data_IF_446462124808
#
_entry.id   IF_446462124808
#
_cell.length_a   1.000
_cell.length_b   1.000
_cell.length_c   1.000
_cell.angle_alpha   90.00
_cell.angle_beta   90.00
_cell.angle_gamma   90.00
#
_symmetry.space_group_name_H-M   'P 1'
#
loop_
_entity.id
_entity.type
_entity.pdbx_description
1 polymer ?
#
# COMPACT_ATOMS: atom_id res chain seq x y z
N UNK A 1 20.27 -9.49 -15.65
CA UNK A 1 18.91 -9.55 -15.51
C UNK A 1 19.14 -8.78 -14.15
N UNK A 2 19.78 -7.44 -14.19
CA UNK A 2 19.03 -6.74 -12.94
C UNK A 2 17.95 -5.69 -12.95
N UNK A 3 17.60 -5.63 -14.23
CA UNK A 3 16.09 -4.88 -14.31
C UNK A 3 15.06 -4.68 -14.02
N UNK A 4 14.82 -6.61 -13.69
CA UNK A 4 13.46 -6.37 -13.30
C UNK A 4 12.51 -6.77 -12.18
N UNK A 5 13.19 -6.29 -10.75
CA UNK A 5 12.68 -5.86 -9.52
C UNK A 5 12.42 -4.43 -9.68
N UNK A 6 13.25 -3.38 -10.20
CA UNK A 6 13.44 -2.04 -10.10
C UNK A 6 12.37 -1.70 -11.73
N UNK A 7 11.65 -2.71 -11.99
CA UNK A 7 10.73 -2.50 -13.49
C UNK A 7 9.14 -2.84 -12.84
N UNK A 8 9.24 -3.84 -11.68
CA UNK A 8 8.29 -3.71 -11.20
C UNK A 8 7.95 -2.76 -10.01
N UNK A 9 8.90 -2.30 -9.30
CA UNK A 9 8.92 -1.34 -8.94
C UNK A 9 8.22 -0.09 -9.54
N UNK A 10 8.95 0.59 -10.64
CA UNK A 10 8.47 1.06 -11.28
C UNK A 10 6.47 1.08 -12.00
N UNK A 11 6.60 -0.13 -12.01
CA UNK A 11 5.20 -0.57 -12.84
C UNK A 11 3.98 -0.39 -11.54
N UNK A 12 4.62 -0.22 -10.08
CA UNK A 12 3.61 0.21 -8.99
C UNK A 12 3.52 2.05 -8.96
N UNK A 13 4.37 2.60 -9.75
CA UNK A 13 4.26 4.02 -9.98
C UNK A 13 3.15 4.22 -11.07
N UNK A 14 3.22 3.43 -12.06
CA UNK A 14 2.22 3.34 -12.90
C UNK A 14 1.15 2.76 -12.82
N UNK A 15 1.04 2.14 -12.08
CA UNK A 15 -0.37 1.50 -11.34
C UNK A 15 -1.04 2.77 -10.54
N UNK A 16 -0.22 3.55 -9.85
CA UNK A 16 -0.82 4.27 -9.05
C UNK A 16 -1.66 5.63 -9.67
N UNK A 17 -0.40 5.80 -11.19
CA UNK A 17 -0.78 7.28 -11.92
C UNK A 17 -2.43 6.73 -12.69
N UNK A 18 -1.96 5.28 -12.72
CA UNK A 18 -3.65 4.91 -13.22
C UNK A 18 -4.73 5.27 -12.35
N UNK A 19 -4.47 4.58 -11.39
CA UNK A 19 -6.05 4.66 -10.45
C UNK A 19 -6.12 6.34 -9.92
N UNK A 20 -5.06 6.41 -10.52
CA UNK A 20 -5.52 8.77 -10.07
C UNK A 20 -6.24 8.92 -11.21
N UNK A 21 -5.75 8.45 -12.63
CA UNK A 21 -6.86 9.04 -13.60
C UNK A 21 -8.03 8.49 -13.66
N UNK A 22 -8.06 7.29 -13.27
CA UNK A 22 -9.48 6.73 -13.01
C UNK A 22 -10.35 7.18 -11.95
N UNK A 23 -9.62 8.24 -11.16
CA UNK A 23 -10.29 9.03 -10.21
C UNK A 23 -11.45 10.44 -11.07
N UNK A 24 -10.96 10.79 -12.06
CA UNK A 24 -11.61 11.43 -13.20
C UNK A 24 -13.15 10.96 -14.14
N UNK A 25 -13.46 9.03 -14.41
CA UNK A 25 -13.85 8.23 -14.76
C UNK A 25 -14.93 8.23 -13.52
N UNK A 26 -14.86 8.46 -12.07
CA UNK A 26 -15.77 8.47 -11.26
C UNK A 26 -15.75 7.03 -10.74
N UNK A 27 -16.98 6.33 -10.04
CA UNK A 27 -17.31 5.43 -9.30
C UNK A 27 -17.74 4.00 -9.96
N UNK A 28 -17.61 4.65 -11.49
CA UNK A 28 -18.09 3.11 -12.41
C UNK A 28 -16.53 2.31 -13.01
N UNK A 29 -15.50 2.72 -12.43
CA UNK A 29 -14.11 2.65 -12.61
C UNK A 29 -13.53 2.39 -10.97
N UNK A 30 -14.70 1.53 -10.40
CA UNK A 30 -14.12 0.77 -9.19
C UNK A 30 -13.31 -0.21 -9.23
N UNK A 31 -14.29 -1.11 -9.66
CA UNK A 31 -14.17 -2.67 -10.40
C UNK A 31 -12.69 -2.59 -11.06
N UNK A 32 -11.99 -2.16 -12.02
CA UNK A 32 -10.18 -2.03 -12.36
C UNK A 32 -10.07 -1.44 -11.45
N UNK A 33 -9.94 0.06 -10.85
CA UNK A 33 -9.39 0.11 -9.48
C UNK A 33 -8.62 -0.84 -8.66
N UNK A 34 -9.96 -1.90 -8.50
CA UNK A 34 -9.19 -2.92 -7.31
C UNK A 34 -8.83 -4.16 -7.94
N UNK A 35 -8.79 -4.02 -9.58
CA UNK A 35 -8.27 -4.84 -9.81
C UNK A 35 -6.46 -4.27 -10.17
N UNK A 36 -6.60 -3.38 -10.69
CA UNK A 36 -5.14 -2.30 -10.24
C UNK A 36 -4.19 -2.73 -9.01
N UNK A 37 -5.01 -2.19 -8.23
CA UNK A 37 -4.70 -2.65 -6.75
C UNK A 37 -4.64 -4.41 -6.91
N UNK A 38 -4.79 -5.12 -6.98
CA UNK A 38 -4.28 -6.51 -6.58
C UNK A 38 -3.36 -6.86 -7.44
N UNK A 39 -3.16 -6.23 -9.09
CA UNK A 39 -1.84 -6.65 -9.75
C UNK A 39 -0.51 -5.69 -9.11
N UNK A 40 -1.08 -4.09 -8.67
CA UNK A 40 0.26 -3.67 -7.86
C UNK A 40 0.92 -4.26 -7.16
N UNK A 41 -0.11 -4.71 -5.74
CA UNK A 41 0.36 -5.52 -4.78
C UNK A 41 0.91 -6.80 -5.14
N UNK A 42 0.40 -7.36 -6.34
CA UNK A 42 0.93 -8.59 -6.60
C UNK A 42 2.48 -8.68 -7.32
N UNK A 43 3.00 -7.51 -7.43
CA UNK A 43 3.97 -6.93 -8.70
C UNK A 43 5.10 -7.07 -7.45
N UNK A 44 4.30 -6.05 -5.94
CA UNK A 44 5.17 -6.57 -4.88
C UNK A 44 5.40 -7.77 -4.23
N UNK A 45 4.74 -8.75 -4.46
CA UNK A 45 4.73 -10.21 -4.00
C UNK A 45 6.00 -10.52 -4.34
N UNK A 46 5.93 -10.68 -5.97
CA UNK A 46 7.14 -10.95 -7.20
C UNK A 46 8.12 -10.55 -6.65
N UNK A 47 8.42 -9.07 -7.06
CA UNK A 47 9.64 -8.31 -6.87
C UNK A 47 10.88 -8.64 -5.84
N UNK A 48 10.13 -8.78 -4.20
CA UNK A 48 10.42 -9.02 -2.82
C UNK A 48 11.16 -10.84 -3.51
N UNK A 49 10.47 -11.50 -4.12
CA UNK A 49 10.50 -13.11 -4.04
C UNK A 49 12.07 -12.88 -4.68
N UNK A 50 11.64 -12.38 -6.08
CA UNK A 50 12.68 -12.34 -7.17
C UNK A 50 14.08 -11.93 -6.47
N UNK A 51 13.97 -10.43 -5.48
CA UNK A 51 15.09 -10.25 -5.19
C UNK A 51 15.78 -10.96 -3.79
N UNK A 52 15.17 -12.04 -3.10
CA UNK A 52 15.93 -12.50 -2.49
C UNK A 52 16.27 -14.28 -3.15
N UNK A 53 15.15 -14.65 -4.00
CA UNK A 53 16.09 -15.58 -5.21
C UNK A 53 17.53 -15.24 -5.88
N UNK A 54 17.65 -13.91 -5.66
CA UNK A 54 18.99 -13.83 -6.76
C UNK A 54 19.89 -12.98 -5.49
N UNK A 55 19.76 -13.13 -4.34
CA UNK A 55 20.79 -12.40 -3.51
C UNK A 55 21.25 -10.88 -3.57
N UNK A 56 20.44 -10.11 -4.26
CA UNK A 56 20.65 -9.43 -4.47
C UNK A 56 21.15 -7.81 -3.35
N UNK A 57 22.22 -6.97 -3.52
CA UNK A 57 22.07 -6.21 -2.79
C UNK A 57 21.07 -5.28 -3.39
N UNK A 58 20.66 -4.01 -2.29
CA UNK A 58 19.57 -3.32 -2.45
C UNK A 58 19.75 -2.21 -3.59
N UNK A 59 19.38 -2.09 -4.66
CA UNK A 59 19.58 -0.77 -5.54
C UNK A 59 18.80 0.38 -5.10
N UNK A 60 19.34 1.37 -5.76
CA UNK A 60 18.75 2.76 -5.26
C UNK A 60 16.82 2.92 -5.15
N UNK A 61 16.14 1.74 -6.14
CA UNK A 61 14.91 2.04 -6.72
C UNK A 61 14.01 0.86 -5.16
N UNK A 62 14.78 -0.20 -4.85
CA UNK A 62 14.56 -1.04 -3.70
C UNK A 62 14.80 -0.10 -2.22
N UNK A 63 15.97 0.53 -2.45
CA UNK A 63 15.42 1.95 -1.36
C UNK A 63 14.17 2.57 -1.14
N UNK A 64 13.40 2.96 -2.60
CA UNK A 64 12.28 3.62 -2.28
C UNK A 64 11.32 3.34 -2.65
N UNK A 65 11.24 1.86 -2.80
CA UNK A 65 10.04 0.65 -2.87
C UNK A 65 9.16 1.21 -1.79
N UNK A 66 9.13 1.60 -0.74
CA UNK A 66 8.52 2.07 0.33
C UNK A 66 7.57 3.74 -0.42
N UNK A 67 8.51 4.33 -1.14
CA UNK A 67 7.79 5.58 -1.44
C UNK A 67 6.53 4.58 -2.87
N UNK A 68 6.94 4.46 -3.73
CA UNK A 68 5.85 3.25 -4.39
C UNK A 68 4.78 2.87 -3.54
N UNK A 69 5.35 2.35 -2.88
CA UNK A 69 3.76 1.78 -2.29
C UNK A 69 2.73 2.79 -1.39
N UNK A 70 3.26 3.81 -0.99
CA UNK A 70 2.91 4.80 0.02
C UNK A 70 1.95 5.97 -1.71
N UNK A 71 2.60 6.05 -2.67
CA UNK A 71 2.25 6.19 -3.74
C UNK A 71 0.80 5.59 -4.32
N UNK A 72 1.03 4.22 -4.29
CA UNK A 72 -0.05 3.39 -4.73
C UNK A 72 -1.40 2.96 -3.76
N UNK A 73 -0.81 3.66 -2.67
CA UNK A 73 -1.72 3.84 -1.40
C UNK A 73 -2.83 5.52 -1.32
N UNK A 74 -1.89 6.32 -1.28
CA UNK A 74 -2.50 7.29 -1.42
C UNK A 74 -3.45 7.80 -3.25
N UNK A 75 -2.68 7.30 -3.79
CA UNK A 75 -3.87 6.99 -5.36
C UNK A 75 -4.99 6.62 -5.23
N UNK A 76 -5.29 5.37 -4.46
CA UNK A 76 -6.30 4.83 -3.63
C UNK A 76 -7.08 6.03 -2.75
N UNK A 77 -6.90 6.67 -1.97
CA UNK A 77 -7.23 7.66 -1.32
C UNK A 77 -7.89 8.61 -2.29
N UNK A 78 -7.19 9.05 -3.39
CA UNK A 78 -7.36 10.10 -4.33
C UNK A 78 -8.48 9.84 -5.24
N UNK A 79 -8.51 8.65 -5.62
CA UNK A 79 -9.37 7.83 -6.53
C UNK A 79 -10.74 7.92 -5.78
N UNK A 80 -10.87 7.80 -4.21
CA UNK A 80 -12.40 7.61 -3.37
C UNK A 80 -12.33 8.97 -3.24
N UNK A 81 -12.01 9.82 -3.12
CA UNK A 81 -12.37 11.39 -3.10
C UNK A 81 -12.94 12.22 -4.59
N UNK A 82 -11.90 11.87 -5.25
CA UNK A 82 -12.04 12.19 -6.76
C UNK A 82 -13.53 11.76 -7.12
N UNK A 83 -14.16 10.41 -7.14
CA UNK A 83 -15.22 9.59 -7.70
C UNK A 83 -16.17 10.18 -6.73
N UNK A 84 -15.88 10.90 -5.61
CA UNK A 84 -17.19 11.32 -4.40
C UNK A 84 -17.64 10.48 -3.75
N UNK A 85 -16.69 8.66 -3.40
CA UNK A 85 -16.86 7.86 -2.54
C UNK A 85 -16.44 7.84 -1.04
N UNK A 86 -15.96 8.79 -0.74
CA UNK A 86 -15.24 8.85 0.45
C UNK A 86 -15.55 10.99 0.70
N UNK A 87 -15.72 11.33 1.51
CA UNK A 87 -15.54 12.78 2.20
C UNK A 87 -14.25 13.32 2.03
N UNK A 88 -14.05 14.58 1.13
CA UNK A 88 -12.82 14.90 1.01
C UNK A 88 -12.22 15.78 1.94
N UNK A 89 -13.29 16.34 2.75
CA UNK A 89 -12.57 16.86 4.05
C UNK A 89 -11.83 15.54 5.12
N UNK A 90 -12.72 14.70 5.67
CA UNK A 90 -12.48 13.66 5.92
C UNK A 90 -10.95 13.14 5.62
N UNK A 91 -10.86 12.92 4.32
CA UNK A 91 -9.62 12.72 3.75
C UNK A 91 -8.73 13.73 4.00
N UNK A 92 -8.60 14.74 4.03
CA UNK A 92 -7.96 15.83 4.08
C UNK A 92 -7.80 15.88 5.76
N UNK A 93 -8.15 16.13 6.51
CA UNK A 93 -7.89 16.11 8.01
C UNK A 93 -6.95 14.46 8.26
N UNK A 94 -7.59 13.22 7.72
CA UNK A 94 -6.76 12.33 7.80
C UNK A 94 -5.19 12.50 7.49
N UNK A 95 -5.16 12.92 6.48
CA UNK A 95 -3.72 12.97 5.70
C UNK A 95 -3.01 13.85 6.31
N UNK A 96 -3.68 15.36 6.76
CA UNK A 96 -2.77 16.09 7.81
C UNK A 96 -2.22 15.73 8.72
N UNK A 97 -2.94 14.97 9.97
CA UNK A 97 -2.84 14.21 10.83
C UNK A 97 -1.96 12.95 10.95
N UNK A 98 -1.97 12.34 9.45
CA UNK A 98 -1.07 11.24 9.38
C UNK A 98 0.65 12.15 8.80
N UNK A 99 0.72 12.76 8.15
CA UNK A 99 1.82 13.94 7.83
C UNK A 99 2.89 14.24 8.91
N UNK A 100 1.96 15.24 10.20
CA UNK A 100 2.39 15.63 11.36
C UNK A 100 3.14 14.78 12.04
N UNK A 101 2.01 13.06 12.35
CA UNK A 101 2.79 11.94 12.87
C UNK A 101 3.72 11.64 12.19
N UNK A 102 4.05 11.66 11.30
CA UNK A 102 5.06 10.94 10.50
C UNK A 102 6.19 12.09 10.27
N UNK A 103 6.12 13.32 10.43
CA UNK A 103 7.06 14.05 10.36
C UNK A 103 7.46 14.31 12.13
N UNK A 104 7.00 13.75 12.89
CA UNK A 104 7.31 14.16 14.34
C UNK A 104 8.06 12.84 14.91
N UNK A 105 7.48 11.57 14.62
CA UNK A 105 8.19 10.45 14.99
C UNK A 105 9.35 10.08 13.67
N UNK A 106 9.39 10.14 12.63
CA UNK A 106 9.89 9.62 11.31
C UNK A 106 10.03 7.98 11.15
N UNK A 107 9.20 7.08 12.01
CA UNK A 107 9.14 5.97 11.78
C UNK A 107 7.93 5.29 10.60
N UNK A 108 9.03 4.52 10.63
CA UNK A 108 8.18 2.98 9.45
C UNK A 108 6.86 3.00 9.74
N UNK A 109 6.75 2.10 11.07
CA UNK A 109 5.76 1.83 11.99
C UNK A 109 4.38 2.89 11.93
N UNK A 110 4.91 4.09 11.80
CA UNK A 110 3.67 4.73 11.85
C UNK A 110 2.99 5.63 11.13
N UNK A 111 4.24 5.09 9.58
CA UNK A 111 3.55 5.28 8.70
C UNK A 111 2.44 3.83 7.80
N UNK A 112 3.01 3.08 8.57
CA UNK A 112 2.38 1.97 8.03
C UNK A 112 0.89 1.85 8.78
N UNK A 113 0.88 2.40 9.96
CA UNK A 113 -0.21 2.31 10.85
C UNK A 113 -1.64 3.15 10.03
N UNK A 114 -1.23 4.53 9.12
CA UNK A 114 -1.76 5.20 8.45
C UNK A 114 -2.15 4.69 7.26
N UNK A 115 -1.17 3.75 6.70
CA UNK A 115 -1.69 3.38 5.04
C UNK A 115 -2.86 2.35 5.62
N UNK A 116 -2.22 1.15 6.71
CA UNK A 116 -3.27 0.09 6.11
C UNK A 116 -5.14 0.08 6.30
N UNK A 117 -5.52 1.53 7.02
CA UNK A 117 -6.88 1.78 7.01
C UNK A 117 -6.76 2.20 5.47
N UNK A 118 -6.11 2.98 4.77
CA UNK A 118 -6.34 3.57 3.02
C UNK A 118 -6.25 2.39 2.30
N UNK A 119 -5.33 1.17 2.59
CA UNK A 119 -5.22 -0.09 1.56
C UNK A 119 -6.28 -0.77 1.81
N UNK A 120 -7.32 -0.76 3.16
CA UNK A 120 -8.71 -1.73 3.37
C UNK A 120 -9.85 -0.36 3.02
N UNK A 121 -9.51 0.80 2.93
CA UNK A 121 -10.74 1.62 2.26
C UNK A 121 -11.66 1.43 0.51
N UNK A 122 -10.57 1.13 -0.06
CA UNK A 122 -11.21 0.50 -1.60
C UNK A 122 -11.74 -0.57 -1.35
N UNK A 123 -11.34 -1.92 -0.28
CA UNK A 123 -11.95 -2.99 -0.18
C UNK A 123 -13.26 -2.60 0.18
N UNK A 124 -13.59 -2.08 1.59
CA UNK A 124 -15.15 -1.67 1.89
C UNK A 124 -15.83 -1.14 0.94
N UNK A 125 -15.45 0.32 0.44
CA UNK A 125 -15.92 0.56 -0.48
C UNK A 125 -16.81 -0.35 -1.83
N UNK A 126 -15.96 -1.21 -1.76
CA UNK A 126 -15.82 -2.31 -3.25
C UNK A 126 -16.81 -3.49 -3.02
N UNK A 127 -17.30 -3.89 -1.29
CA UNK A 127 -18.16 -4.38 -0.74
C UNK A 127 -19.44 -4.21 -0.35
N UNK A 128 -19.25 -3.08 -1.12
CA UNK A 128 -20.74 -2.07 -1.42
C UNK A 128 -21.47 -1.93 -2.36
N UNK A 129 -20.46 -1.26 -3.27
CA UNK A 129 -20.51 -1.04 -4.65
C UNK A 129 -20.19 -1.77 -5.50
N UNK A 130 -18.96 -2.85 -5.41
CA UNK A 130 -18.59 -3.82 -6.41
C UNK A 130 -18.27 -4.85 -5.51
N UNK A 131 -19.04 -5.53 -5.27
CA UNK A 131 -19.03 -6.92 -4.89
C UNK A 131 -18.62 -7.89 -5.17
N UNK A 132 -18.54 -8.23 -7.03
CA UNK A 132 -16.96 -9.31 -7.12
C UNK A 132 -16.10 -8.90 -7.14
N UNK A 133 -15.90 -7.78 -7.26
CA UNK A 133 -14.29 -7.09 -7.39
C UNK A 133 -14.16 -7.31 -6.19
N UNK A 134 -14.86 -7.21 -4.87
CA UNK A 134 -14.19 -7.41 -3.49
C UNK A 134 -13.90 -8.40 -3.84
N UNK A 135 -14.84 -9.33 -3.95
CA UNK A 135 -14.67 -11.06 -3.97
C UNK A 135 -13.31 -11.19 -4.27
N UNK A 136 -12.91 -10.81 -5.45
CA UNK A 136 -11.52 -10.90 -6.33
C UNK A 136 -10.71 -10.57 -5.69
N UNK A 137 -10.28 -9.64 -4.55
CA UNK A 137 -9.79 -9.35 -4.30
C UNK A 137 -9.38 -9.80 -2.19
N UNK A 138 -10.74 -10.23 -1.93
CA UNK A 138 -10.90 -11.39 -0.49
C UNK A 138 -10.17 -12.57 -1.29
N UNK A 139 -10.37 -13.12 -2.15
CA UNK A 139 -9.43 -14.60 -2.60
C UNK A 139 -8.58 -14.85 -2.83
N UNK A 140 -7.75 -13.35 -3.59
CA UNK A 140 -6.01 -12.64 -3.25
C UNK A 140 -5.37 -12.46 -2.31
N UNK A 141 -6.40 -11.81 -1.66
CA UNK A 141 -5.74 -11.40 0.22
C UNK A 141 -5.44 -13.08 0.67
N UNK A 142 -6.65 -14.16 0.34
CA UNK A 142 -6.61 -15.47 1.08
C UNK A 142 -5.27 -15.81 0.29
N UNK A 143 -5.36 -16.10 -0.95
CA UNK A 143 -3.99 -16.60 -1.58
C UNK A 143 -2.57 -15.85 -1.17
N UNK A 144 -2.41 -14.82 -1.10
CA UNK A 144 -1.41 -13.96 -0.68
C UNK A 144 -0.61 -14.34 0.79
N UNK A 145 -1.62 -14.48 1.47
CA UNK A 145 -1.62 -14.74 2.67
C UNK A 145 -1.22 -16.20 2.81
N UNK A 146 -1.72 -16.89 2.39
CA UNK A 146 -1.12 -18.55 2.21
C UNK A 146 0.10 -19.17 1.43
N UNK A 147 0.13 -18.18 0.61
CA UNK A 147 1.77 -18.16 -0.06
C UNK A 147 2.67 -17.73 0.25
N UNK A 148 2.71 -16.69 1.38
CA UNK A 148 4.03 -15.48 1.16
C UNK A 148 3.50 -15.66 2.90
N UNK A 149 2.98 -16.44 3.90
CA UNK A 149 2.68 -16.84 5.40
C UNK A 149 4.26 -16.44 6.36
N UNK A 150 4.96 -16.75 5.93
CA UNK A 150 6.96 -16.43 6.55
C UNK A 150 6.89 -14.74 6.56
N UNK A 151 6.79 -14.05 5.40
CA UNK A 151 6.65 -13.00 4.87
C UNK A 151 5.66 -11.74 5.99
N UNK A 152 4.66 -12.25 5.77
CA UNK A 152 3.55 -11.73 6.68
C UNK A 152 3.79 -11.86 8.71
N UNK A 153 4.42 -13.26 8.73
CA UNK A 153 5.58 -12.85 10.01
C UNK A 153 6.78 -11.91 10.44
N UNK A 154 6.77 -12.34 8.90
CA UNK A 154 8.39 -10.99 9.52
C UNK A 154 7.53 -9.82 9.67
N UNK A 155 6.89 -8.97 8.70
CA UNK A 155 6.72 -7.41 8.72
C UNK A 155 5.54 -7.32 10.32
N UNK A 156 5.15 -8.26 10.28
CA UNK A 156 4.50 -8.27 11.95
C UNK A 156 5.41 -8.27 13.23
N UNK A 157 6.62 -8.95 12.85
CA UNK A 157 7.68 -8.66 14.03
C UNK A 157 8.32 -7.57 13.72
N UNK A 158 8.70 -6.66 12.35
CA UNK A 158 9.47 -5.44 12.33
C UNK A 158 8.74 -4.84 13.36
N UNK A 159 7.05 -4.60 12.68
CA UNK A 159 6.31 -3.79 13.31
C UNK A 159 6.71 -3.79 14.83
N UNK A 160 6.42 -4.51 15.54
CA UNK A 160 6.53 -4.99 17.32
C UNK A 160 8.01 -4.83 17.41
N UNK A 161 8.87 -4.78 16.67
CA UNK A 161 10.46 -4.56 17.09
C UNK A 161 10.47 -3.00 17.11
N UNK A 162 9.82 -2.20 15.93
CA UNK A 162 9.82 -0.67 15.78
C UNK A 162 8.95 -0.63 16.80
N UNK A 163 8.28 -0.71 17.37
CA UNK A 163 7.10 -0.34 18.27
C UNK A 163 7.93 -0.19 19.81
N UNK A 164 8.44 -1.79 20.01
CA UNK A 164 9.40 -1.28 21.16
C UNK A 164 10.28 -0.57 21.16
N UNK A 165 11.33 -0.02 20.18
CA UNK A 165 12.34 0.78 19.81
C UNK A 165 11.70 2.15 20.18
N UNK A 166 10.57 2.53 19.73
CA UNK A 166 9.69 4.25 19.70
C UNK A 166 9.45 4.29 21.01
N UNK A 167 9.05 3.00 21.85
CA UNK A 167 8.66 3.26 23.24
C UNK A 167 9.97 3.27 24.12
N UNK A 168 11.01 3.20 24.00
CA UNK A 168 11.97 3.15 23.96
C UNK A 168 13.07 4.45 24.76
N UNK A 169 12.46 4.89 23.00
CA UNK A 169 13.11 6.43 22.73
C UNK A 169 12.36 7.37 23.81
N UNK A 170 11.34 7.51 23.67
CA UNK A 170 10.24 8.61 24.59
C UNK A 170 10.30 8.18 25.69
N UNK A 171 10.75 7.13 26.25
CA UNK A 171 10.37 6.80 28.08
C UNK A 171 11.82 6.93 28.20
N UNK A 172 13.25 6.84 27.66
CA UNK A 172 14.44 7.49 28.23
C UNK A 172 14.66 8.87 28.28
N UNK A 173 14.39 9.87 27.37
CA UNK A 173 14.33 11.27 27.31
C UNK A 173 13.45 11.69 28.59
#
# INVERSE_FOLDING_TARGET
>A
MRMLPDLLTLSRGLVAVAILGLGFVGERALEAVILLTILGWTTDILDGRLARKYNKPATWIGEREFVFDMLMVFSGLCYLVLSGLTNAWLALIYVLVAAVCIAIFRSKMITMSFATPLVALPLIVASVRAPRAALWYLIWIAGALLLDWSRFKGVVREFLENAKKLAQRYMSG
#
